data_IF_253613689699
#
_entry.id   IF_253613689699
#
_cell.length_a   1.000
_cell.length_b   1.000
_cell.length_c   1.000
_cell.angle_alpha   90.00
_cell.angle_beta   90.00
_cell.angle_gamma   90.00
#
_symmetry.space_group_name_H-M   'P 1'
#
loop_
_entity.id
_entity.type
_entity.pdbx_description
1 polymer ?
#
# COMPACT_ATOMS: atom_id res chain seq x y z
N UNK A 1 12.84 -13.05 -9.46
CA UNK A 1 12.91 -11.37 -8.97
C UNK A 1 13.82 -11.60 -8.11
N UNK A 2 14.70 -10.97 -7.87
CA UNK A 2 15.94 -11.00 -6.96
C UNK A 2 15.52 -10.42 -4.79
N UNK A 3 16.04 -11.42 -3.91
CA UNK A 3 16.11 -11.34 -2.85
C UNK A 3 17.14 -9.99 -2.15
N UNK A 4 16.66 -9.59 -1.13
CA UNK A 4 17.81 -8.04 -1.28
C UNK A 4 18.35 -8.60 0.41
N UNK A 5 19.47 -7.67 0.77
CA UNK A 5 20.10 -7.64 1.69
C UNK A 5 20.79 -7.16 2.27
N UNK A 6 21.76 -6.75 3.00
CA UNK A 6 22.34 -5.76 3.75
C UNK A 6 23.74 -5.11 2.45
N UNK A 7 23.72 -6.31 1.44
CA UNK A 7 25.40 -5.78 0.76
C UNK A 7 24.54 -5.45 -1.02
N UNK A 8 23.08 -5.49 -0.82
CA UNK A 8 22.66 -5.24 -2.74
C UNK A 8 21.35 -4.82 -2.13
N UNK A 9 20.66 -3.85 -1.02
CA UNK A 9 19.66 -3.17 -0.57
C UNK A 9 19.42 -2.19 -1.49
N UNK A 10 18.02 -1.94 -2.56
CA UNK A 10 18.19 -1.14 -3.22
C UNK A 10 17.43 0.77 -3.14
N UNK A 11 18.00 0.52 -1.47
CA UNK A 11 18.10 1.74 -0.72
C UNK A 11 16.01 2.40 -1.74
N UNK A 12 15.07 3.00 -0.01
CA UNK A 12 13.89 3.54 -0.19
C UNK A 12 13.44 4.38 0.80
N UNK A 13 12.77 5.27 0.75
CA UNK A 13 12.32 6.27 1.90
C UNK A 13 11.41 5.47 2.78
N UNK A 14 11.15 4.00 3.51
CA UNK A 14 10.23 3.20 4.41
C UNK A 14 9.36 4.65 5.22
N UNK A 15 7.76 4.45 4.54
CA UNK A 15 6.76 5.12 5.78
C UNK A 15 5.84 4.66 6.77
N UNK A 16 5.32 3.33 6.04
CA UNK A 16 5.26 2.57 7.12
C UNK A 16 5.68 0.35 7.37
N UNK A 17 5.71 0.69 8.41
CA UNK A 17 5.96 -0.96 9.10
C UNK A 17 4.48 -1.46 9.62
N UNK A 18 4.41 -2.59 8.87
CA UNK A 18 3.12 -3.26 9.38
C UNK A 18 3.88 -5.06 10.08
N UNK A 19 3.26 -5.08 11.23
CA UNK A 19 4.07 -5.54 12.05
C UNK A 19 3.11 -7.34 11.95
N UNK A 20 3.54 -8.62 12.02
CA UNK A 20 2.90 -9.59 12.32
C UNK A 20 1.91 -9.57 13.36
N UNK A 21 0.82 -10.43 12.74
CA UNK A 21 -0.09 -11.21 13.79
C UNK A 21 -0.01 -12.09 14.75
N UNK A 22 0.70 -12.69 14.19
CA UNK A 22 1.49 -13.87 15.18
C UNK A 22 2.56 -13.62 15.73
N UNK A 23 2.98 -13.87 16.84
CA UNK A 23 3.89 -13.40 17.55
C UNK A 23 5.66 -14.88 17.11
N UNK A 24 5.29 -15.83 16.43
CA UNK A 24 6.53 -16.39 15.92
C UNK A 24 6.78 -16.24 13.91
N UNK A 25 5.91 -15.25 13.62
CA UNK A 25 6.35 -14.67 12.31
C UNK A 25 7.22 -13.36 12.53
N UNK A 26 8.24 -13.52 11.95
CA UNK A 26 9.17 -12.72 11.74
C UNK A 26 8.71 -11.69 10.48
N UNK A 27 7.91 -11.79 9.71
CA UNK A 27 7.97 -11.08 8.62
C UNK A 27 7.35 -9.31 8.95
N UNK A 28 7.99 -8.58 8.27
CA UNK A 28 7.37 -6.89 8.57
C UNK A 28 6.88 -6.55 6.68
N UNK A 29 5.28 -6.60 6.80
CA UNK A 29 5.57 -6.36 5.24
C UNK A 29 5.52 -4.56 5.43
N UNK A 30 6.70 -3.67 4.27
CA UNK A 30 7.08 -2.22 4.48
C UNK A 30 6.33 -1.82 3.35
N UNK A 31 6.14 -0.45 3.57
CA UNK A 31 5.39 0.85 2.29
C UNK A 31 6.34 1.27 2.35
N UNK A 32 7.33 1.49 0.99
CA UNK A 32 8.14 2.48 0.56
C UNK A 32 7.90 3.33 -0.69
N UNK A 33 8.41 4.32 -0.75
CA UNK A 33 8.41 5.48 -1.52
C UNK A 33 10.03 5.58 -2.69
N UNK A 34 9.92 5.33 -3.35
CA UNK A 34 11.24 5.76 -4.20
C UNK A 34 11.15 6.84 -5.70
N UNK A 35 12.01 8.00 -5.25
CA UNK A 35 11.69 8.56 -6.48
C UNK A 35 12.40 8.40 -7.70
N UNK A 36 12.60 7.19 -8.06
CA UNK A 36 12.77 6.69 -9.66
C UNK A 36 13.36 7.45 -10.33
N UNK A 37 12.55 8.40 -11.44
CA UNK A 37 13.85 9.22 -12.23
C UNK A 37 12.40 10.62 -12.52
N UNK A 38 13.62 11.46 -13.38
CA UNK A 38 12.57 12.89 -13.60
C UNK A 38 10.84 12.70 -14.27
N UNK A 39 10.65 11.30 -14.18
CA UNK A 39 9.32 10.75 -15.38
C UNK A 39 8.77 9.95 -14.34
N UNK A 40 9.05 9.53 -13.89
CA UNK A 40 8.18 8.92 -12.59
C UNK A 40 8.39 8.76 -11.33
N UNK A 41 7.54 8.25 -10.41
CA UNK A 41 7.91 7.94 -9.16
C UNK A 41 6.91 6.57 -8.57
N UNK A 42 8.20 5.76 -7.70
CA UNK A 42 7.45 4.24 -7.45
C UNK A 42 7.37 4.17 -6.29
N UNK A 43 6.27 3.53 -5.74
CA UNK A 43 5.50 2.88 -4.60
C UNK A 43 6.29 1.45 -4.26
N UNK A 44 6.47 0.41 -3.06
CA UNK A 44 7.33 -0.38 -3.61
C UNK A 44 6.34 -1.04 -1.52
N UNK A 45 5.42 -2.31 -2.03
CA UNK A 45 5.32 -3.35 -1.29
C UNK A 45 6.35 -4.07 -0.80
N UNK A 46 6.81 -4.50 -0.13
CA UNK A 46 7.79 -5.55 0.08
C UNK A 46 7.90 -6.07 1.53
N UNK A 47 8.40 -7.31 1.91
CA UNK A 47 8.51 -8.17 3.07
C UNK A 47 10.09 -8.17 3.95
N UNK A 48 9.95 -7.65 4.85
CA UNK A 48 11.63 -7.56 5.78
C UNK A 48 11.16 -8.72 6.45
N UNK A 49 12.09 -9.89 6.16
CA UNK A 49 12.56 -10.85 7.56
C UNK A 49 13.73 -10.29 8.07
N UNK A 50 13.62 -10.61 9.50
CA UNK A 50 15.11 -10.52 10.09
C UNK A 50 14.93 -12.12 10.70
N UNK A 51 16.13 -12.62 10.58
CA UNK A 51 16.12 -14.17 10.95
C UNK A 51 17.89 -14.00 11.73
N UNK A 52 18.32 -14.53 12.52
CA UNK A 52 19.72 -14.80 13.19
C UNK A 52 20.74 -13.37 12.80
N UNK A 53 20.33 -12.31 12.89
CA UNK A 53 20.97 -11.15 12.63
C UNK A 53 20.81 -10.39 11.40
N UNK A 54 20.36 -11.50 10.28
CA UNK A 54 20.41 -10.93 8.84
C UNK A 54 18.72 -10.55 8.78
N UNK A 55 18.90 -9.33 7.85
CA UNK A 55 17.80 -9.06 7.34
C UNK A 55 17.53 -9.18 6.11
N UNK A 56 16.98 -9.76 5.65
CA UNK A 56 16.89 -9.71 4.17
C UNK A 56 15.02 -9.52 3.73
N UNK A 57 14.69 -8.98 2.32
CA UNK A 57 13.57 -8.42 1.58
C UNK A 57 13.46 -9.55 0.45
N UNK A 58 12.25 -9.75 0.33
CA UNK A 58 11.49 -10.16 -0.78
C UNK A 58 10.64 -11.48 -0.75
N UNK A 59 10.13 -11.80 0.76
CA UNK A 59 9.32 -12.95 0.42
C UNK A 59 8.34 -13.04 -0.46
N UNK A 60 7.95 -14.15 -1.21
CA UNK A 60 7.16 -15.21 -1.70
C UNK A 60 5.72 -15.08 -1.42
N UNK A 61 4.81 -13.86 -0.94
CA UNK A 61 3.28 -13.90 -0.10
C UNK A 61 2.84 -12.81 -0.70
N UNK A 62 3.18 -12.10 -1.72
CA UNK A 62 1.76 -11.90 -2.87
C UNK A 62 1.09 -12.42 -3.95
N UNK A 63 -0.04 -12.90 -3.60
CA UNK A 63 -1.15 -13.41 -4.69
C UNK A 63 -1.88 -12.51 -5.58
N UNK A 64 -1.46 -12.73 -7.11
CA UNK A 64 -2.42 -12.05 -8.02
C UNK A 64 -2.93 -13.27 -9.30
N UNK A 65 -4.05 -13.67 -9.24
CA UNK A 65 -4.38 -14.74 -9.83
C UNK A 65 -3.35 -16.36 -9.52
N UNK A 66 -3.00 -16.56 -10.48
CA UNK A 66 -1.82 -17.86 -10.38
C UNK A 66 -0.07 -17.08 -9.99
N UNK A 67 -0.05 -16.05 -10.43
CA UNK A 67 1.13 -15.36 -9.85
C UNK A 67 1.05 -15.40 -8.87
N UNK A 68 2.79 -15.30 -8.10
CA UNK A 68 3.09 -15.47 -6.83
C UNK A 68 4.39 -14.44 -6.92
N UNK A 69 4.56 -13.30 -5.88
CA UNK A 69 5.76 -12.66 -6.32
C UNK A 69 6.35 -12.04 -4.97
N UNK A 70 7.44 -11.42 -5.01
CA UNK A 70 8.10 -11.29 -3.84
C UNK A 70 7.89 -9.57 -3.38
N UNK A 71 7.32 -9.37 -4.28
CA UNK A 71 6.84 -7.45 -3.93
C UNK A 71 5.93 -7.34 -4.88
N UNK A 72 5.58 -5.72 -4.67
CA UNK A 72 4.36 -5.17 -5.49
C UNK A 72 5.33 -4.07 -5.86
N UNK A 73 5.32 -3.54 -7.32
CA UNK A 73 6.46 -1.98 -7.44
C UNK A 73 4.63 -1.76 -8.37
N UNK A 74 4.43 -0.20 -8.14
CA UNK A 74 3.59 0.80 -8.20
C UNK A 74 4.31 1.62 -8.81
N UNK A 75 4.50 2.07 -10.04
CA UNK A 75 4.91 2.83 -10.83
C UNK A 75 4.01 4.19 -11.96
N UNK A 76 4.22 5.13 -11.56
CA UNK A 76 3.00 6.00 -12.26
C UNK A 76 3.62 7.29 -12.24
N UNK A 77 2.95 8.03 -12.91
CA UNK A 77 3.55 9.59 -13.55
C UNK A 77 3.88 10.45 -12.90
N UNK A 78 4.98 11.30 -12.29
CA UNK A 78 5.63 12.19 -11.72
C UNK A 78 4.66 13.31 -11.05
N UNK A 79 3.42 14.06 -12.35
CA UNK A 79 3.11 14.59 -12.35
C UNK A 79 1.36 14.49 -11.17
N UNK A 80 1.30 13.30 -11.21
CA UNK A 80 0.42 12.84 -10.35
C UNK A 80 0.91 12.62 -9.01
N UNK A 81 -0.66 12.25 -8.19
CA UNK A 81 -0.29 11.47 -6.86
C UNK A 81 -0.99 9.82 -6.34
N UNK A 82 -0.37 8.83 -6.55
CA UNK A 82 -0.69 7.78 -6.12
C UNK A 82 -0.38 7.20 -5.33
N UNK A 83 -1.11 6.46 -4.24
CA UNK A 83 -0.95 6.23 -3.09
C UNK A 83 -1.53 4.79 -2.82
N UNK A 84 -0.97 4.47 -1.58
CA UNK A 84 -0.78 2.87 -1.33
C UNK A 84 -0.59 3.08 0.40
N UNK A 85 -1.39 2.52 1.13
CA UNK A 85 -1.78 2.66 2.36
C UNK A 85 -2.55 1.33 2.86
N UNK A 86 -1.83 1.09 4.39
CA UNK A 86 -2.46 0.32 5.20
C UNK A 86 -3.80 0.69 6.02
N UNK A 87 -4.82 -0.18 5.40
CA UNK A 87 -6.27 -0.54 6.39
C UNK A 87 -5.79 -1.22 7.51
N UNK A 88 -5.88 -0.68 8.57
CA UNK A 88 -5.41 -1.54 9.79
C UNK A 88 -6.75 -2.22 10.30
N UNK A 89 -8.01 -1.56 10.10
CA UNK A 89 -9.61 -1.97 10.74
C UNK A 89 -10.28 -3.30 9.85
N UNK A 90 -9.26 -3.35 8.32
CA UNK A 90 -9.84 -4.55 7.55
C UNK A 90 -8.48 -5.43 7.27
N UNK A 91 -7.45 -5.17 7.70
CA UNK A 91 -6.25 -5.46 7.44
C UNK A 91 -6.06 -6.09 5.87
N UNK A 92 -5.59 -4.94 5.21
CA UNK A 92 -5.76 -4.70 3.81
C UNK A 92 -4.50 -3.61 3.65
N UNK A 93 -3.97 -3.73 2.73
CA UNK A 93 -3.29 -2.68 1.56
C UNK A 93 -3.87 -2.24 0.79
N UNK A 94 -4.41 -1.03 0.80
CA UNK A 94 -4.77 -0.42 -0.23
C UNK A 94 -4.13 0.50 -0.95
N UNK A 95 -4.52 0.32 -2.44
CA UNK A 95 -3.74 1.21 -3.45
C UNK A 95 -4.56 1.67 -4.49
N UNK A 96 -3.85 3.04 -5.28
CA UNK A 96 -5.03 3.40 -6.18
C UNK A 96 -4.43 2.47 -7.69
N UNK A 97 -5.77 2.24 -8.10
CA UNK A 97 -5.84 1.54 -9.20
C UNK A 97 -5.03 2.45 -10.93
N UNK A 98 -4.13 2.02 -11.49
CA UNK A 98 -3.24 3.12 -12.42
C UNK A 98 -3.68 2.46 -13.68
N UNK A 99 -4.21 3.51 -14.54
CA UNK A 99 -4.21 3.29 -15.95
C UNK A 99 -3.36 4.24 -16.64
N UNK A 100 -2.71 3.94 -18.27
CA UNK A 100 -2.46 4.25 -18.80
C UNK A 100 -2.83 6.00 -19.43
N UNK A 101 -2.53 7.13 -19.50
CA UNK A 101 -3.67 8.04 -19.61
C UNK A 101 -3.74 7.97 -21.22
N UNK A 102 -3.43 6.81 -22.06
CA UNK A 102 -3.68 6.64 -23.82
C UNK A 102 -3.36 5.27 -23.88
N UNK A 103 -4.15 4.64 -24.68
CA UNK A 103 -4.26 3.37 -24.88
C UNK A 103 -3.19 2.86 -25.72
N UNK A 104 -2.35 3.58 -26.36
CA UNK A 104 -0.84 3.68 -27.02
C UNK A 104 0.17 3.56 -25.84
N UNK A 105 0.16 4.08 -25.06
CA UNK A 105 1.14 4.07 -23.75
C UNK A 105 0.89 2.99 -22.77
N UNK A 106 0.29 1.74 -22.82
CA UNK A 106 0.65 0.70 -22.22
C UNK A 106 1.75 0.42 -21.81
N UNK A 107 2.31 -0.41 -20.78
CA UNK A 107 3.49 -0.90 -20.63
C UNK A 107 4.43 0.20 -20.09
N UNK A 108 4.54 1.55 -20.49
CA UNK A 108 4.93 2.88 -20.32
C UNK A 108 4.35 3.21 -18.77
N UNK A 109 5.12 2.86 -17.95
CA UNK A 109 4.65 3.30 -16.33
C UNK A 109 4.95 4.87 -15.97
N UNK A 110 5.67 5.49 -16.53
CA UNK A 110 5.39 6.96 -16.50
C UNK A 110 4.39 7.50 -17.04
N UNK A 111 3.42 7.37 -18.23
CA UNK A 111 2.10 7.48 -18.03
C UNK A 111 0.98 7.05 -17.52
N UNK A 112 1.16 6.20 -16.46
CA UNK A 112 0.36 5.70 -15.16
C UNK A 112 -0.32 6.83 -14.62
N UNK A 113 -1.57 6.81 -14.25
CA UNK A 113 -2.39 7.85 -13.82
C UNK A 113 -3.01 7.32 -12.55
N UNK A 114 -4.04 7.57 -11.18
CA UNK A 114 -4.53 7.18 -10.25
C UNK A 114 -6.13 7.27 -11.52
N UNK A 115 -6.75 6.31 -11.83
CA UNK A 115 -8.26 6.60 -11.93
C UNK A 115 -9.51 6.73 -11.09
N UNK A 116 -9.50 6.74 -9.89
CA UNK A 116 -9.88 7.64 -8.59
C UNK A 116 -10.47 5.83 -8.33
N UNK A 117 -10.53 4.79 -8.69
CA UNK A 117 -10.66 3.35 -8.10
C UNK A 117 -9.60 3.26 -7.19
N UNK A 118 -9.79 1.90 -6.64
CA UNK A 118 -8.94 1.01 -5.39
C UNK A 118 -8.91 -0.12 -6.12
N UNK A 119 -7.62 -0.34 -5.84
CA UNK A 119 -7.23 -2.10 -5.85
C UNK A 119 -6.79 -2.60 -4.23
N UNK A 120 -6.50 -3.42 -3.65
CA UNK A 120 -6.12 -4.03 -2.35
C UNK A 120 -5.26 -5.23 -2.43
N UNK A 121 -4.63 -5.28 -1.38
CA UNK A 121 -3.63 -6.94 -0.87
C UNK A 121 -4.46 -6.84 0.69
N UNK A 122 -5.17 -8.20 0.55
CA UNK A 122 -5.96 -8.33 1.83
C UNK A 122 -5.02 -9.70 2.14
N UNK A 123 -4.42 -9.57 3.77
CA UNK A 123 -3.64 -10.13 4.38
C UNK A 123 -4.80 -11.75 4.53
N UNK A 124 -4.38 -12.58 4.57
CA UNK A 124 -4.98 -14.10 4.49
C UNK A 124 -4.08 -15.30 4.72
N UNK A 125 -4.17 -15.84 5.81
CA UNK A 125 -3.52 -17.14 6.12
C UNK A 125 -2.03 -16.88 5.29
N UNK A 126 -1.21 -15.64 6.25
CA UNK A 126 0.31 -15.60 5.36
C UNK A 126 0.46 -14.70 4.78
N UNK A 127 -0.47 -14.69 3.79
CA UNK A 127 -0.38 -14.23 2.29
C UNK A 127 -1.12 -12.72 2.07
N UNK A 128 -0.46 -12.45 1.61
CA UNK A 128 -1.31 -11.09 0.38
C UNK A 128 -1.87 -11.45 -1.03
N UNK A 129 -3.25 -11.52 -0.34
CA UNK A 129 -4.20 -11.70 -1.87
C UNK A 129 -4.52 -10.93 -2.62
N UNK A 130 -4.42 -10.89 -3.72
CA UNK A 130 -4.88 -9.33 -4.51
C UNK A 130 -6.73 -9.19 -4.95
N UNK A 131 -6.94 -8.13 -4.60
CA UNK A 131 -8.16 -7.62 -5.21
C UNK A 131 -8.42 -6.00 -6.31
N UNK A 132 -9.45 -6.69 -6.85
CA UNK A 132 -9.13 -5.54 -7.70
C UNK A 132 -11.09 -4.67 -7.47
N UNK A 133 -11.17 -3.32 -7.47
CA UNK A 133 -12.55 -2.69 -7.46
C UNK A 133 -13.35 -3.01 -6.24
N UNK A 134 -12.21 -2.29 -5.04
CA UNK A 134 -13.14 -2.16 -3.63
C UNK A 134 -13.25 -1.32 -3.38
N UNK A 135 -14.29 -1.13 -2.08
CA UNK A 135 -14.96 -0.03 -1.96
C UNK A 135 -14.31 0.70 -0.66
N UNK A 136 -14.07 1.60 -0.46
CA UNK A 136 -13.22 2.30 0.50
C UNK A 136 -13.63 3.16 1.57
N UNK A 137 -15.06 3.62 1.16
CA UNK A 137 -15.72 4.10 2.12
C UNK A 137 -15.81 3.75 3.27
N UNK A 138 -15.86 4.76 4.76
CA UNK A 138 -15.94 3.97 5.88
C UNK A 138 -17.47 4.06 6.10
N UNK A 139 -18.27 2.45 6.61
CA UNK A 139 -19.09 2.84 6.63
C UNK A 139 -19.83 3.02 8.58
N UNK A 140 -18.61 3.87 8.80
CA UNK A 140 -18.42 3.73 10.26
C UNK A 140 -20.31 5.21 10.50
N UNK A 141 -21.08 4.51 11.08
CA UNK A 141 -22.33 5.69 11.60
C UNK A 141 -21.56 6.65 11.96
N UNK A 142 -22.11 8.41 11.43
CA UNK A 142 -21.35 9.27 11.80
C UNK A 142 -21.56 9.63 13.73
N UNK A 143 -20.54 9.66 14.02
CA UNK A 143 -20.81 9.92 15.74
C UNK A 143 -22.03 10.73 16.28
N UNK A 144 -22.63 10.10 17.10
CA UNK A 144 -23.82 10.48 17.53
C UNK A 144 -24.26 11.42 17.92
N UNK A 145 -24.58 12.88 17.24
CA UNK A 145 -24.49 14.27 17.70
C UNK A 145 -25.48 14.87 18.70
N UNK A 146 -24.44 14.97 19.87
CA UNK A 146 -25.13 14.91 21.34
C UNK A 146 -25.83 16.02 21.40
N UNK A 147 -26.82 16.01 20.93
CA UNK A 147 -28.15 17.04 20.75
C UNK A 147 -28.07 18.83 21.77
N UNK A 148 -27.77 18.07 22.75
CA UNK A 148 -27.49 18.79 24.24
C UNK A 148 -26.26 19.87 24.53
N UNK A 149 -25.17 19.57 23.59
CA UNK A 149 -24.04 20.71 23.78
C UNK A 149 -24.54 22.08 22.70
N UNK A 150 -25.48 21.65 21.92
CA UNK A 150 -25.98 23.26 20.99
C UNK A 150 -26.54 24.29 22.31
N UNK A 151 -26.24 24.11 23.54
CA UNK A 151 -27.27 25.06 24.47
C UNK A 151 -25.68 25.78 24.70
N UNK A 152 -24.32 25.60 24.91
CA UNK A 152 -23.36 26.12 25.20
C UNK A 152 -22.89 27.29 24.15
N UNK A 153 -23.31 27.73 22.94
CA UNK A 153 -23.46 28.89 22.17
C UNK A 153 -22.88 30.27 22.86
N UNK A 154 -21.60 30.81 22.46
CA UNK A 154 -21.53 31.86 23.06
C UNK A 154 -22.25 32.64 23.01
N UNK A 155 -23.29 33.22 21.84
CA UNK A 155 -24.47 34.09 21.94
C UNK A 155 -26.20 33.11 22.41
N UNK A 156 -25.96 33.68 23.32
CA UNK A 156 -27.30 33.79 23.74
C UNK A 156 -28.89 34.05 22.88
N UNK A 157 -29.43 33.34 22.52
CA UNK A 157 -30.78 34.21 21.24
C UNK A 157 -31.52 35.00 22.00
#
# INVERSE_FOLDING_TARGET
TTIYNNENWYGSLYYKIISPKKKNNQHYTLLAWNGNNPESIIKIIDVLEIKNQKATLGKDIFIKGEDTTKRIVVEYNRNTSASVNFDEDKNRIVLDHLVPLKENQEGFNQFYVPDGSYDCFLYKNGEWIFKEDIDIRNNKSLPEIDKDKNDRGLFKK
#
